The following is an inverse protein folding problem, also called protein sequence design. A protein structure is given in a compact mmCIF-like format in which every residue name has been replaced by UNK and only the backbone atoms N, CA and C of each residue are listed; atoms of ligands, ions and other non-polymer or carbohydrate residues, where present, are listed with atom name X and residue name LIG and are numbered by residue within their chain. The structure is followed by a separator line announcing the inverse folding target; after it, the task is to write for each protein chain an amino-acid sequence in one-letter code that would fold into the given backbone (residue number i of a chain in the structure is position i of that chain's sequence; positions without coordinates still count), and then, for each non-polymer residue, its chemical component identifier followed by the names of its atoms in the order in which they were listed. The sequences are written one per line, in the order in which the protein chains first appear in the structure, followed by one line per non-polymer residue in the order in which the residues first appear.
data_IF_497636553179
#
_entry.id   IF_497636553179
#
_cell.length_a   1.000
_cell.length_b   1.000
_cell.length_c   1.000
_cell.angle_alpha   90.00
_cell.angle_beta   90.00
_cell.angle_gamma   90.00
#
_symmetry.space_group_name_H-M   'P 1'
#
loop_
_entity.id
_entity.type
_entity.pdbx_description
1 polymer ?
#
# COMPACT_ATOMS: atom_id res chain seq x y z
N UNK A 1 6.35 14.56 17.46
CA UNK A 1 5.50 13.50 17.28
C UNK A 1 4.92 12.69 18.45
N UNK A 2 4.04 12.38 18.61
CA UNK A 2 2.70 11.73 19.63
C UNK A 2 3.56 10.08 20.04
N UNK A 3 3.37 9.64 20.79
CA UNK A 3 4.09 8.48 20.78
C UNK A 3 2.76 7.43 20.78
N UNK A 4 1.74 7.72 19.89
CA UNK A 4 0.69 7.00 19.11
C UNK A 4 0.95 6.67 17.99
N UNK A 5 1.54 7.43 17.60
CA UNK A 5 2.51 7.56 15.83
C UNK A 5 3.52 6.36 16.08
N UNK A 6 4.17 6.36 16.91
CA UNK A 6 5.56 5.09 16.88
C UNK A 6 4.62 3.86 17.73
N UNK A 7 3.76 4.05 18.62
CA UNK A 7 3.01 2.55 18.77
C UNK A 7 2.55 2.03 17.34
N UNK A 8 1.79 2.90 16.34
CA UNK A 8 1.59 1.81 15.41
C UNK A 8 2.36 1.91 14.23
N UNK A 9 3.40 2.26 14.73
CA UNK A 9 4.67 1.81 13.13
C UNK A 9 5.09 0.58 13.94
N UNK A 10 5.40 0.55 15.51
CA UNK A 10 5.59 -0.69 16.07
C UNK A 10 4.54 -1.80 15.37
N UNK A 11 3.01 -1.57 15.96
CA UNK A 11 2.50 -2.53 15.82
C UNK A 11 2.14 -3.16 14.54
N UNK A 12 2.47 -1.77 13.06
CA UNK A 12 2.74 -2.50 11.60
C UNK A 12 3.61 -3.45 11.58
N UNK A 13 5.10 -3.17 12.53
CA UNK A 13 6.14 -4.06 11.79
C UNK A 13 5.79 -5.40 12.62
N UNK A 14 5.32 -5.25 13.84
CA UNK A 14 5.21 -6.70 14.17
C UNK A 14 3.94 -7.23 13.09
N UNK A 15 3.08 -6.87 12.97
CA UNK A 15 2.12 -7.50 11.65
C UNK A 15 2.71 -7.67 11.03
N UNK A 16 3.63 -6.97 10.26
CA UNK A 16 4.16 -7.16 8.98
C UNK A 16 5.10 -8.89 9.26
N UNK A 17 5.78 -8.74 10.39
CA UNK A 17 6.86 -9.99 10.63
C UNK A 17 6.04 -11.31 10.53
N UNK A 18 4.68 -11.24 11.62
CA UNK A 18 3.85 -12.08 11.49
C UNK A 18 3.39 -12.76 10.22
N UNK A 19 3.23 -11.71 9.53
CA UNK A 19 2.48 -12.25 8.11
C UNK A 19 3.88 -13.08 7.55
N UNK A 20 4.84 -12.48 7.13
CA UNK A 20 6.07 -12.97 6.51
C UNK A 20 6.70 -14.34 7.50
N UNK A 21 6.16 -14.42 8.56
CA UNK A 21 6.36 -16.22 9.02
C UNK A 21 5.35 -16.80 8.84
N UNK A 22 3.93 -16.33 8.43
CA UNK A 22 3.17 -17.23 8.07
C UNK A 22 2.65 -17.43 6.82
N UNK A 23 3.31 -16.77 6.05
CA UNK A 23 3.86 -16.88 4.33
C UNK A 23 4.73 -17.77 3.76
N UNK A 24 5.92 -17.88 5.03
CA UNK A 24 7.02 -18.83 4.51
C UNK A 24 6.05 -20.11 5.29
N UNK A 25 5.98 -20.21 6.44
CA UNK A 25 4.81 -21.34 6.99
C UNK A 25 4.42 -22.11 5.90
N UNK A 26 3.12 -21.11 4.88
CA UNK A 26 2.10 -21.42 4.03
C UNK A 26 2.85 -21.69 2.80
N UNK A 27 3.82 -21.26 2.30
CA UNK A 27 4.56 -21.96 0.75
C UNK A 27 5.14 -23.26 1.37
N UNK A 28 5.69 -23.23 2.72
CA UNK A 28 6.41 -24.79 2.59
C UNK A 28 5.40 -25.43 2.75
N UNK A 29 4.40 -25.72 3.50
CA UNK A 29 2.99 -26.72 3.48
C UNK A 29 2.26 -27.25 2.51
N UNK A 30 2.21 -26.04 1.59
CA UNK A 30 1.69 -26.40 -0.09
C UNK A 30 2.82 -26.55 -0.95
N UNK A 31 3.87 -27.13 -0.53
CA UNK A 31 5.04 -27.33 -1.66
C UNK A 31 4.87 -28.59 -1.36
N UNK A 32 5.18 -29.26 -2.90
CA UNK A 32 5.05 -30.46 -3.25
C UNK A 32 6.57 -31.26 -3.01
N UNK A 33 6.64 -32.42 -2.43
CA UNK A 33 7.64 -33.21 -2.08
C UNK A 33 8.57 -33.38 -3.90
N UNK A 34 8.29 -33.60 -5.06
CA UNK A 34 8.90 -33.64 -6.62
C UNK A 34 9.07 -32.52 -6.99
N UNK A 35 9.30 -31.74 -7.36
CA UNK A 35 9.72 -30.83 -7.80
C UNK A 35 10.33 -29.38 -6.65
N UNK A 36 10.72 -29.35 -5.92
CA UNK A 36 11.10 -28.52 -4.49
C UNK A 36 12.49 -27.76 -5.20
N UNK A 37 12.35 -26.57 -5.42
CA UNK A 37 13.03 -25.76 -6.17
C UNK A 37 13.03 -24.40 -4.99
N UNK A 38 14.12 -24.61 -3.92
CA UNK A 38 14.46 -23.80 -2.80
C UNK A 38 14.16 -22.36 -3.25
N UNK A 39 14.88 -21.82 -4.50
CA UNK A 39 14.66 -20.32 -5.29
C UNK A 39 13.26 -19.89 -5.61
N UNK A 40 12.24 -20.74 -5.86
CA UNK A 40 11.14 -20.75 -6.78
C UNK A 40 10.10 -20.67 -5.01
N UNK A 41 10.34 -21.08 -4.11
CA UNK A 41 9.81 -20.70 -2.35
C UNK A 41 9.89 -19.67 -2.31
N UNK A 42 11.42 -19.60 -2.06
CA UNK A 42 11.52 -18.06 -1.48
C UNK A 42 11.01 -16.72 -2.30
N UNK A 43 10.78 -16.96 -3.81
CA UNK A 43 10.48 -16.05 -4.37
C UNK A 43 9.09 -15.72 -4.18
N UNK A 44 8.19 -17.09 -4.33
CA UNK A 44 6.70 -16.88 -3.75
C UNK A 44 6.70 -16.37 -2.66
N UNK A 45 7.27 -16.86 -1.21
CA UNK A 45 6.86 -16.51 -0.07
C UNK A 45 7.29 -15.23 0.51
N UNK A 46 8.38 -14.68 -0.75
CA UNK A 46 8.62 -12.93 -0.52
C UNK A 46 7.76 -12.12 -1.22
N UNK A 47 7.24 -12.76 -2.44
CA UNK A 47 6.64 -11.90 -3.01
C UNK A 47 5.03 -12.22 -2.01
N UNK A 48 4.75 -12.90 -1.93
CA UNK A 48 3.23 -12.86 -0.97
C UNK A 48 3.56 -12.22 0.25
N UNK A 49 5.10 -11.94 0.96
CA UNK A 49 4.83 -11.28 1.85
C UNK A 49 4.76 -9.86 1.88
N UNK A 50 5.45 -9.34 0.33
CA UNK A 50 4.74 -7.57 0.25
C UNK A 50 4.09 -7.52 -0.13
N UNK A 51 3.09 -8.26 -0.57
CA UNK A 51 2.24 -7.98 -1.25
C UNK A 51 0.77 -7.95 -0.22
N UNK A 52 1.16 -8.94 0.86
CA UNK A 52 0.07 -8.46 2.01
C UNK A 52 0.72 -7.43 3.05
N UNK A 53 1.87 -6.91 2.98
CA UNK A 53 2.54 -6.10 3.35
C UNK A 53 2.09 -4.55 2.96
N UNK A 54 1.90 -4.38 1.73
CA UNK A 54 0.92 -3.26 1.60
C UNK A 54 0.05 -2.94 1.54
N UNK A 55 -1.34 -4.21 1.75
CA UNK A 55 -2.36 -4.75 2.47
C UNK A 55 -2.25 -4.37 3.63
N UNK A 56 -1.93 -4.50 4.53
CA UNK A 56 -1.35 -3.99 5.76
C UNK A 56 -0.99 -2.20 6.25
N UNK A 57 -0.55 -1.68 5.12
CA UNK A 57 -0.20 -0.46 5.00
C UNK A 57 -1.18 0.13 4.97
N UNK A 58 -2.56 0.24 4.06
CA UNK A 58 -3.90 1.00 4.10
C UNK A 58 -4.18 1.21 5.39
N UNK A 59 -4.36 0.38 6.20
CA UNK A 59 -4.92 0.60 7.79
C UNK A 59 -3.94 1.47 8.80
N UNK A 60 -2.57 1.45 8.39
CA UNK A 60 -2.19 1.76 9.24
C UNK A 60 -1.49 3.70 8.95
N UNK A 61 -1.92 3.70 7.33
CA UNK A 61 -1.88 5.16 6.85
C UNK A 61 -3.43 5.90 6.96
N UNK A 62 -4.50 4.70 6.86
CA UNK A 62 -5.85 5.95 7.52
C UNK A 62 -5.57 5.65 9.03
N UNK A 63 -4.85 5.16 10.14
CA UNK A 63 -4.97 5.35 11.34
C UNK A 63 -4.01 7.47 11.24
N UNK A 64 -2.59 7.30 10.87
CA UNK A 64 -1.65 8.12 10.86
C UNK A 64 -2.48 9.65 10.45
N UNK A 65 -3.41 9.41 9.11
CA UNK A 65 -3.81 10.54 9.25
C UNK A 65 -5.13 11.05 9.94
N UNK A 66 -5.76 9.54 10.28
CA UNK A 66 -6.77 9.96 10.38
C UNK A 66 -6.44 10.57 13.02
N UNK A 67 -5.54 10.08 13.27
CA UNK A 67 -4.83 10.70 14.50
C UNK A 67 -4.18 12.27 14.69
N UNK A 68 -4.53 12.71 13.25
CA UNK A 68 -3.63 14.37 13.00
C UNK A 68 -5.28 15.16 13.24
N UNK A 69 -6.30 14.83 13.35
CA UNK A 69 -7.48 15.70 13.21
C UNK A 69 -8.25 15.26 15.00
N UNK A 70 -7.88 16.29 15.61
CA UNK A 70 -9.24 15.96 17.08
C UNK A 70 -10.62 15.61 16.42
N UNK A 71 -11.09 14.54 17.16
CA UNK A 71 -12.50 13.57 16.87
C UNK A 71 -13.63 14.75 17.82
N UNK A 72 -13.24 15.82 19.12
CA UNK A 72 -13.80 16.68 19.24
C UNK A 72 -14.42 17.80 19.00
N UNK A 73 -13.23 18.09 18.24
CA UNK A 73 -13.36 19.69 17.91
C UNK A 73 -13.23 19.88 16.04
N UNK A 74 -12.40 18.63 15.95
CA UNK A 74 -12.53 18.77 14.39
C UNK A 74 -11.25 19.32 13.33
N UNK A 75 -10.92 20.24 14.45
CA UNK A 75 -9.26 20.61 14.36
C UNK A 75 -7.98 19.90 14.44
N UNK A 76 -7.34 20.39 13.55
CA UNK A 76 -5.72 19.46 13.57
C UNK A 76 -5.45 19.23 14.90
N UNK A 77 -4.56 18.71 15.82
CA UNK A 77 -3.96 18.35 16.78
C UNK A 77 -2.95 19.41 17.05
N UNK A 78 -2.10 19.89 18.31
CA UNK A 78 -1.77 20.90 18.62
C UNK A 78 0.10 20.64 17.81
N UNK A 79 -0.09 19.38 18.20
CA UNK A 79 1.25 18.88 17.75
C UNK A 79 1.64 18.50 16.08
N UNK A 80 0.49 18.78 15.49
CA UNK A 80 0.08 18.67 13.86
C UNK A 80 0.46 19.62 13.11
N UNK A 81 1.89 19.71 13.19
CA UNK A 81 2.45 21.01 12.57
C UNK A 81 2.74 20.82 10.99
N UNK A 82 2.51 21.53 10.15
CA UNK A 82 2.46 21.21 8.82
C UNK A 82 3.87 20.72 8.18
N UNK A 83 5.08 20.92 8.66
CA UNK A 83 6.32 19.95 8.75
C UNK A 83 6.45 18.78 9.14
N UNK A 84 5.49 18.35 10.39
CA UNK A 84 5.28 16.99 10.96
C UNK A 84 4.50 16.27 10.24
N UNK A 85 3.24 16.47 9.50
CA UNK A 85 2.49 16.05 8.82
C UNK A 85 2.95 15.32 7.12
N UNK A 86 3.72 16.60 6.68
CA UNK A 86 4.60 16.25 5.40
C UNK A 86 5.11 15.10 5.48
N UNK A 87 6.34 15.38 6.41
CA UNK A 87 7.63 13.99 6.96
C UNK A 87 6.76 12.97 7.55
N UNK A 88 5.27 12.69 8.04
CA UNK A 88 4.83 11.68 8.25
C UNK A 88 4.34 11.02 6.92
N UNK A 89 3.48 11.93 6.05
CA UNK A 89 3.10 11.55 4.86
C UNK A 89 3.91 11.03 4.12
N UNK A 90 5.47 11.32 4.03
CA UNK A 90 6.48 11.96 3.00
C UNK A 90 6.80 10.06 3.27
N UNK A 91 7.26 9.28 4.57
CA UNK A 91 7.34 8.26 4.82
C UNK A 91 6.56 7.18 4.71
N UNK A 92 5.45 7.02 4.72
CA UNK A 92 4.27 6.09 4.03
C UNK A 92 4.28 6.05 2.69
N UNK A 93 4.32 7.69 1.86
CA UNK A 93 4.31 7.24 0.45
C UNK A 93 5.51 6.61 -0.12
N UNK A 94 6.97 6.93 0.57
CA UNK A 94 7.80 6.01 0.24
C UNK A 94 7.71 4.69 0.29
N UNK A 95 7.39 4.39 1.22
CA UNK A 95 7.11 3.16 1.90
C UNK A 95 6.27 1.94 0.22
N UNK A 96 5.08 3.15 0.13
CA UNK A 96 4.03 2.45 -0.80
C UNK A 96 4.91 2.39 -2.16
N UNK A 97 5.89 3.46 -2.38
CA UNK A 97 7.05 3.50 -3.69
C UNK A 97 7.73 2.12 -3.44
N UNK A 98 8.39 2.17 -2.31
CA UNK A 98 8.84 0.47 -2.36
C UNK A 98 8.24 -0.23 -2.43
N UNK A 99 7.26 -0.77 -2.10
CA UNK A 99 6.50 -1.74 -1.91
C UNK A 99 6.15 -1.74 -3.36
N UNK A 100 5.33 -1.47 -4.17
CA UNK A 100 5.04 -1.05 -5.29
C UNK A 100 6.09 -1.46 -6.32
N UNK A 101 7.18 -0.75 -6.09
CA UNK A 101 8.09 -1.29 -7.19
C UNK A 101 8.91 -2.37 -7.14
N UNK A 102 8.87 -3.30 -5.76
CA UNK A 102 9.51 -4.67 -5.12
C UNK A 102 8.29 -5.64 -6.17
N UNK A 103 7.09 -5.31 -5.90
CA UNK A 103 6.17 -6.36 -6.34
C UNK A 103 6.02 -6.06 -8.07
N UNK A 104 6.51 -4.95 -8.76
CA UNK A 104 6.78 -4.72 -10.07
C UNK A 104 8.44 -5.80 -10.46
N UNK A 105 8.83 -5.40 -10.19
CA UNK A 105 10.52 -5.96 -9.91
C UNK A 105 10.49 -8.09 -9.97
N UNK A 106 9.36 -8.41 -8.73
CA UNK A 106 9.23 -9.27 -8.58
C UNK A 106 7.90 -9.76 -10.03
N UNK A 107 7.45 -9.52 -10.42
CA UNK A 107 6.12 -9.98 -11.11
C UNK A 107 6.88 -9.79 -12.96
N UNK A 108 7.46 -8.91 -13.25
CA UNK A 108 8.16 -8.43 -14.66
C UNK A 108 9.52 -9.12 -14.64
N UNK A 109 10.36 -9.06 -13.30
CA UNK A 109 11.43 -9.77 -13.74
C UNK A 109 11.90 -11.34 -13.20
N UNK A 110 11.57 -10.98 -11.85
CA UNK A 110 11.75 -12.54 -11.02
C UNK A 110 11.22 -13.64 -11.47
N UNK A 111 9.78 -13.77 -11.07
CA UNK A 111 8.87 -14.65 -11.54
C UNK A 111 9.42 -15.02 -12.73
N UNK A 112 9.50 -14.52 -14.03
CA UNK A 112 9.74 -14.92 -15.61
C UNK A 112 10.86 -15.22 -15.63
N UNK A 113 12.05 -15.06 -14.55
CA UNK A 113 13.60 -15.33 -14.65
C UNK A 113 13.25 -17.04 -13.98
N UNK A 114 12.47 -17.09 -12.90
CA UNK A 114 12.75 -18.26 -12.47
C UNK A 114 12.10 -19.34 -12.98
N UNK A 115 10.65 -19.43 -13.88
CA UNK A 115 10.27 -20.16 -14.78
C UNK A 115 10.95 -20.41 -15.50
N UNK A 116 11.65 -19.45 -16.58
CA UNK A 116 12.76 -20.24 -17.88
C UNK A 116 14.17 -20.46 -17.41
N UNK A 117 14.58 -20.25 -15.74
CA UNK A 117 15.60 -20.78 -15.54
C UNK A 117 14.94 -22.32 -15.12
N UNK A 118 14.17 -22.69 -14.47
CA UNK A 118 13.54 -23.89 -14.33
C UNK A 118 13.45 -24.60 -15.56
N UNK A 119 12.72 -24.29 -16.48
CA UNK A 119 12.57 -25.24 -17.74
C UNK A 119 13.89 -25.29 -19.03
N UNK A 120 14.91 -24.14 -18.67
CA UNK A 120 15.73 -24.53 -19.86
C UNK A 120 17.09 -25.19 -18.83
N UNK A 121 17.06 -24.90 -17.70
CA UNK A 121 18.65 -24.85 -17.47
C UNK A 121 19.89 -24.00 -17.79
N UNK A 122 19.67 -23.09 -18.14
CA UNK A 122 20.70 -22.17 -18.74
C UNK A 122 20.00 -20.81 -18.80
N UNK A 123 21.01 -20.08 -17.45
CA UNK A 123 20.83 -18.84 -17.45
C UNK A 123 21.35 -17.89 -18.68
N UNK A 124 21.81 -18.17 -19.17
CA UNK A 124 22.13 -17.28 -20.27
C UNK A 124 20.90 -16.90 -21.27
N UNK A 125 19.76 -18.39 -21.20
CA UNK A 125 18.18 -17.99 -21.75
C UNK A 125 17.76 -17.25 -21.23
N UNK A 126 17.32 -17.77 -19.85
CA UNK A 126 16.74 -16.89 -19.13
C UNK A 126 16.81 -15.62 -18.83
N UNK A 127 17.80 -15.32 -18.65
CA UNK A 127 18.58 -13.74 -18.46
C UNK A 127 17.90 -13.03 -19.88
N UNK A 128 18.19 -13.95 -21.41
CA UNK A 128 17.79 -12.86 -22.50
C UNK A 128 16.16 -12.70 -22.50
N UNK A 129 15.43 -13.31 -22.02
CA UNK A 129 13.66 -13.48 -21.95
C UNK A 129 13.32 -12.54 -20.56
N UNK A 130 14.09 -12.75 -19.55
CA UNK A 130 13.84 -12.04 -18.40
C UNK A 130 13.78 -10.23 -19.00
N UNK A 131 14.80 -9.87 -20.25
CA UNK A 131 14.97 -8.76 -20.32
C UNK A 131 13.86 -8.22 -21.22
N UNK A 132 13.54 -9.00 -21.87
CA UNK A 132 11.92 -8.66 -22.90
C UNK A 132 10.81 -8.43 -21.84
N UNK A 133 10.39 -9.13 -20.86
CA UNK A 133 9.38 -8.79 -19.86
C UNK A 133 10.03 -7.45 -18.83
N UNK A 134 11.19 -7.52 -18.39
CA UNK A 134 11.44 -6.27 -18.13
C UNK A 134 11.28 -4.92 -18.74
N UNK A 135 11.75 -5.03 -19.97
CA UNK A 135 11.67 -4.05 -21.05
C UNK A 135 9.87 -3.87 -21.23
N UNK A 136 9.13 -4.50 -21.72
CA UNK A 136 7.80 -4.80 -20.94
C UNK A 136 7.10 -4.01 -19.63
N UNK A 137 7.68 -4.25 -19.13
CA UNK A 137 6.97 -3.72 -17.28
C UNK A 137 7.43 -2.39 -17.48
N UNK A 138 8.92 -2.03 -17.92
CA UNK A 138 9.01 -0.62 -18.05
C UNK A 138 8.36 0.41 -19.12
N UNK A 139 8.06 -0.24 -19.85
CA UNK A 139 6.85 0.49 -20.74
C UNK A 139 5.67 0.61 -20.38
N UNK A 140 4.73 -0.80 -19.99
CA UNK A 140 3.60 -0.40 -18.80
C UNK A 140 3.93 0.67 -17.78
N UNK A 141 4.91 0.73 -16.99
CA UNK A 141 5.33 2.02 -16.12
C UNK A 141 5.38 3.38 -16.52
N UNK A 142 5.81 3.31 -17.82
CA UNK A 142 5.73 4.45 -18.68
C UNK A 142 4.46 4.98 -19.08
N UNK A 143 3.77 3.89 -19.33
CA UNK A 143 2.24 4.12 -19.62
C UNK A 143 1.20 4.46 -18.40
N UNK A 144 1.38 3.97 -17.24
CA UNK A 144 0.99 4.40 -15.87
C UNK A 144 1.60 5.72 -15.81
N UNK A 145 2.79 6.47 -15.70
CA UNK A 145 2.72 7.55 -15.59
C UNK A 145 2.67 8.52 -16.59
N UNK A 146 2.17 8.09 -17.65
CA UNK A 146 1.46 8.64 -19.07
C UNK A 146 -0.32 9.02 -18.52
N UNK A 147 -0.53 8.15 -18.02
CA UNK A 147 -2.14 7.69 -17.26
C UNK A 147 -2.17 8.57 -15.96
N UNK A 148 -1.50 9.34 -15.54
CA UNK A 148 -1.25 9.68 -14.24
C UNK A 148 -2.23 11.08 -15.18
N UNK A 149 -3.33 11.16 -14.25
CA UNK A 149 -4.37 12.12 -14.69
C UNK A 149 -3.73 13.03 -14.37
N UNK A 150 -3.33 14.36 -15.50
CA UNK A 150 -3.23 15.81 -15.35
C UNK A 150 -4.10 16.92 -14.61
N UNK A 151 -5.39 15.67 -14.89
CA UNK A 151 -6.37 16.65 -13.69
C UNK A 151 -6.25 16.29 -11.94
N UNK A 152 -6.08 17.99 -11.92
CA UNK A 152 -5.97 18.09 -10.16
C UNK A 152 -7.13 16.85 -9.38
N UNK A 153 -6.77 16.27 -8.70
CA UNK A 153 -8.03 15.64 -7.78
C UNK A 153 -9.43 16.87 -7.93
N UNK A 154 -10.04 16.22 -8.01
CA UNK A 154 -11.25 17.28 -7.95
C UNK A 154 -11.71 17.46 -6.47
N UNK A 155 -11.45 18.57 -6.70
CA UNK A 155 -11.54 19.57 -5.05
C UNK A 155 -13.34 18.50 -4.95
N UNK A 156 -12.87 17.40 -3.98
CA UNK A 156 -14.10 17.08 -3.38
C UNK A 156 -14.87 18.31 -2.10
N UNK A 157 -15.50 18.88 -2.99
CA UNK A 157 -16.28 20.03 -2.80
C UNK A 157 -16.92 19.92 -1.54
N UNK A 158 -16.54 20.05 -0.06
CA UNK A 158 -17.12 20.02 0.88
C UNK A 158 -18.79 20.28 0.89
N UNK A 159 -19.11 21.50 0.09
CA UNK A 159 -20.35 22.02 -0.68
C UNK A 159 -20.97 21.05 -0.61
N UNK A 160 -20.82 19.61 -1.90
CA UNK A 160 -21.48 19.00 -2.13
C UNK A 160 -21.94 18.11 -0.97
N UNK A 161 -21.01 17.52 0.11
CA UNK A 161 -21.32 16.93 0.98
C UNK A 161 -22.01 17.67 1.98
N UNK A 162 -21.44 19.07 2.20
CA UNK A 162 -22.85 19.95 3.19
C UNK A 162 -23.87 20.17 2.67
N UNK A 163 -24.24 20.34 0.88
CA UNK A 163 -25.80 20.53 0.31
C UNK A 163 -26.48 18.82 1.05
N UNK A 164 -25.96 17.75 0.61
CA UNK A 164 -26.58 16.86 0.97
C UNK A 164 -26.64 16.49 2.27
N UNK A 165 -26.00 16.97 3.33
CA UNK A 165 -25.90 16.58 4.75
C UNK A 165 -27.17 17.56 5.05
N UNK A 166 -27.20 19.06 4.46
CA UNK A 166 -28.51 19.75 4.48
C UNK A 166 -29.81 19.13 4.22
N UNK A 167 -29.90 18.50 2.71
CA UNK A 167 -31.03 18.22 1.77
C UNK A 167 -31.72 17.20 3.25
N UNK A 168 -30.83 16.40 3.54
CA UNK A 168 -31.33 15.69 4.65
C UNK A 168 -32.05 15.99 5.77
N UNK A 169 -33.53 16.12 5.78
CA UNK A 169 -35.06 16.84 6.79
C UNK A 169 -33.96 16.53 8.00
N UNK A 170 -33.58 15.29 8.44
CA UNK A 170 -33.31 14.68 10.13
C UNK A 170 -31.98 15.63 10.23
N UNK A 171 -30.97 16.23 9.51
CA UNK A 171 -30.10 17.22 10.07
C UNK A 171 -30.75 18.29 10.05
N UNK A 172 -31.77 19.24 9.27
CA UNK A 172 -32.43 20.53 9.46
C UNK A 172 -33.31 20.01 10.40
N UNK A 173 -33.36 19.09 10.90
CA UNK A 173 -34.91 18.88 12.22
C UNK A 173 -33.56 19.44 13.55
N UNK A 174 -32.47 18.30 13.35
CA UNK A 174 -31.70 18.49 14.69
C UNK A 174 -31.11 20.29 14.84
N UNK A 175 -30.79 20.54 14.07
CA UNK A 175 -30.26 21.91 13.82
C UNK A 175 -31.24 22.85 14.49
N UNK A 176 -32.31 22.82 14.01
CA UNK A 176 -33.64 24.00 14.26
C UNK A 176 -33.57 23.51 15.47
N UNK A 177 -33.96 22.17 16.24
CA UNK A 177 -33.83 21.96 17.96
C UNK A 177 -32.76 22.39 18.44
N UNK A 178 -31.30 22.35 18.09
CA UNK A 178 -30.65 22.91 18.81
C UNK A 178 -30.12 24.36 18.58
N UNK A 179 -30.81 25.11 18.01
CA UNK A 179 -30.69 26.93 17.88
C UNK A 179 -31.85 27.06 18.09
N UNK A 180 -32.69 26.61 19.13
CA UNK A 180 -33.17 27.19 20.06
C UNK A 180 -34.84 28.20 19.17
N UNK A 181 -35.06 27.67 17.76
CA UNK A 181 -36.22 28.67 17.56
C UNK A 181 -37.52 27.38 17.02
#
# INVERSE_FOLDING_TARGET
MPVSVYIAWGIYAAIFTALVVFNIGFTKYYQSLRDSELSVTMVTAAMLSIAMGTVALVPLDIFLVSNTVDRHTGLKKTWADEDTIYWMTLAVQVLYYVFFGLILVFSFFIIPFSYIYYESGRRAKALKYSFFFGMMGILLYLFGLFLKPTILPPHIDLEWFKNLLMESSKFKSCVKILLGN
#
